data_IF_703537282421
#
_entry.id   IF_703537282421
#
_cell.length_a   1.000
_cell.length_b   1.000
_cell.length_c   1.000
_cell.angle_alpha   90.00
_cell.angle_beta   90.00
_cell.angle_gamma   90.00
#
_symmetry.space_group_name_H-M   'P 1'
#
loop_
_entity.id
_entity.type
_entity.pdbx_description
1 polymer ?
#
# COMPACT_ATOMS: atom_id res chain seq x y z
N UNK A 1 -40.31 -12.44 22.25
CA UNK A 1 -39.08 -11.82 20.95
C UNK A 1 -37.73 -11.48 21.42
N UNK A 2 -37.43 -12.97 20.78
CA UNK A 2 -36.19 -13.10 21.26
C UNK A 2 -35.04 -12.25 20.30
N UNK A 3 -34.29 -11.37 21.30
CA UNK A 3 -33.11 -10.59 20.34
C UNK A 3 -31.94 -11.58 20.41
N UNK A 4 -31.94 -12.28 19.15
CA UNK A 4 -29.79 -13.23 18.78
C UNK A 4 -29.20 -11.47 18.63
N UNK A 5 -28.79 -11.37 19.87
CA UNK A 5 -27.01 -10.99 19.75
C UNK A 5 -26.19 -11.07 18.73
N UNK A 6 -26.42 -11.04 17.47
CA UNK A 6 -24.98 -11.03 16.20
C UNK A 6 -23.67 -10.61 17.19
N UNK A 7 -23.08 -11.52 17.59
CA UNK A 7 -21.62 -10.91 18.00
C UNK A 7 -20.55 -10.82 16.77
N UNK A 8 -20.31 -9.51 16.78
CA UNK A 8 -19.52 -8.61 15.58
C UNK A 8 -17.92 -9.90 16.13
N UNK A 9 -17.68 -10.12 14.89
CA UNK A 9 -16.29 -10.72 15.05
C UNK A 9 -15.54 -9.60 15.70
N UNK A 10 -14.55 -10.22 16.62
CA UNK A 10 -13.51 -9.15 17.00
C UNK A 10 -12.33 -9.08 15.89
N UNK A 11 -12.63 -7.69 16.11
CA UNK A 11 -11.48 -7.05 14.80
C UNK A 11 -10.34 -6.99 15.69
N UNK A 12 -9.05 -7.89 15.24
CA UNK A 12 -7.85 -7.92 15.99
C UNK A 12 -7.55 -6.77 15.97
N UNK A 13 -6.45 -6.25 17.15
CA UNK A 13 -5.28 -4.83 17.13
C UNK A 13 -5.24 -5.32 16.04
N UNK A 14 -5.11 -3.87 15.41
CA UNK A 14 -3.87 -3.59 14.47
C UNK A 14 -2.61 -3.43 14.91
N UNK A 15 -1.82 -4.02 14.41
CA UNK A 15 -0.21 -3.44 14.82
C UNK A 15 0.41 -2.61 13.77
N UNK A 16 1.25 -1.70 14.40
CA UNK A 16 2.19 -0.97 13.52
C UNK A 16 3.78 -1.24 13.71
N UNK A 17 4.57 -0.93 12.82
CA UNK A 17 5.58 -1.37 12.82
C UNK A 17 6.23 0.30 12.04
N UNK A 18 6.94 1.45 13.24
CA UNK A 18 7.29 2.54 12.51
C UNK A 18 6.65 3.82 13.68
N UNK A 19 6.61 4.77 13.12
CA UNK A 19 7.46 5.23 11.57
C UNK A 19 8.66 5.50 12.27
N UNK A 20 9.08 5.62 11.32
CA UNK A 20 10.35 5.56 10.57
C UNK A 20 11.10 6.87 9.74
N UNK A 21 11.71 7.77 10.13
CA UNK A 21 11.80 8.60 9.37
C UNK A 21 12.68 8.37 7.71
N UNK A 22 12.46 9.03 7.15
CA UNK A 22 13.66 9.12 5.23
C UNK A 22 13.73 10.06 4.99
N UNK A 23 15.16 10.19 5.58
CA UNK A 23 15.70 11.70 5.13
C UNK A 23 15.69 12.09 3.73
N UNK A 24 15.69 11.17 2.79
CA UNK A 24 15.55 11.48 1.44
C UNK A 24 14.06 12.10 0.95
N UNK A 25 12.91 11.89 1.30
CA UNK A 25 11.50 12.05 1.07
C UNK A 25 11.19 13.02 2.45
N UNK A 26 12.26 13.13 3.60
CA UNK A 26 11.63 13.91 4.18
C UNK A 26 10.47 13.49 4.86
N UNK A 27 9.89 12.33 4.76
CA UNK A 27 8.89 11.92 5.77
C UNK A 27 8.87 10.93 6.53
N UNK A 28 8.03 10.94 7.27
CA UNK A 28 7.53 9.48 7.81
C UNK A 28 7.05 8.36 7.63
N UNK A 29 7.22 6.65 7.90
CA UNK A 29 6.61 5.91 7.40
C UNK A 29 6.37 4.56 8.24
N UNK A 30 5.18 3.94 8.13
CA UNK A 30 5.02 2.72 8.91
C UNK A 30 4.28 2.10 8.15
N UNK A 31 4.61 0.32 8.44
CA UNK A 31 3.99 -0.45 8.07
C UNK A 31 2.55 -0.54 9.26
N UNK A 32 1.69 -1.15 8.47
CA UNK A 32 0.48 -1.29 9.55
C UNK A 32 -0.08 -2.76 9.02
N UNK A 33 -0.28 -3.44 9.73
CA UNK A 33 -1.22 -5.00 9.77
C UNK A 33 -2.37 -4.70 10.42
N UNK A 34 -3.63 -4.48 9.46
CA UNK A 34 -4.82 -4.90 10.08
C UNK A 34 -5.53 -5.70 11.01
N UNK A 35 -5.14 -6.83 10.94
CA UNK A 35 -5.14 -7.59 11.60
C UNK A 35 -7.22 -8.00 11.61
N UNK A 36 -7.43 -7.87 10.66
CA UNK A 36 -8.76 -8.46 10.32
C UNK A 36 -9.17 -9.55 9.04
N UNK A 37 -10.37 -10.64 9.27
CA UNK A 37 -10.34 -11.72 8.61
C UNK A 37 -10.69 -10.66 7.25
N UNK A 38 -10.18 -11.66 6.44
CA UNK A 38 -10.42 -11.26 4.96
C UNK A 38 -9.74 -10.08 3.92
N UNK A 39 -9.04 -9.37 5.11
CA UNK A 39 -8.70 -8.00 4.36
C UNK A 39 -9.36 -6.64 3.77
N UNK A 40 -8.49 -6.01 3.61
CA UNK A 40 -9.39 -4.78 2.64
C UNK A 40 -9.04 -4.48 1.61
N UNK A 41 -9.37 -4.00 0.94
CA UNK A 41 -9.36 -3.35 -0.85
C UNK A 41 -8.70 -2.35 -1.16
N UNK A 42 -7.68 -2.24 -1.89
CA UNK A 42 -6.90 -0.73 -1.95
C UNK A 42 -7.85 0.45 -1.40
N UNK A 43 -8.55 0.57 -2.30
CA UNK A 43 -9.40 1.93 -1.20
C UNK A 43 -10.21 2.10 0.12
N UNK A 44 -9.85 0.53 1.14
CA UNK A 44 -9.84 0.44 2.17
C UNK A 44 -8.81 0.93 2.50
N UNK A 45 -7.65 0.82 2.71
CA UNK A 45 -6.84 1.02 2.92
C UNK A 45 -6.50 2.05 3.21
N UNK A 46 -6.52 3.09 1.72
CA UNK A 46 -6.75 3.81 1.64
C UNK A 46 -7.35 5.04 2.49
N UNK A 47 -8.37 4.65 2.61
CA UNK A 47 -9.35 5.36 3.65
C UNK A 47 -8.72 5.02 5.19
N UNK A 48 -8.55 3.83 5.87
CA UNK A 48 -7.45 3.85 6.95
C UNK A 48 -6.19 4.14 7.05
N UNK A 49 -5.34 4.61 5.64
CA UNK A 49 -3.96 5.43 5.87
C UNK A 49 -4.52 6.76 6.13
N UNK A 50 -5.40 7.86 5.83
CA UNK A 50 -5.71 9.19 5.77
C UNK A 50 -6.18 9.26 7.22
N UNK A 51 -7.25 8.38 8.39
CA UNK A 51 -7.10 8.41 9.13
C UNK A 51 -5.80 8.44 10.33
N UNK A 52 -4.70 8.08 9.50
CA UNK A 52 -3.77 7.72 10.52
C UNK A 52 -3.13 9.12 10.47
N UNK A 53 -2.06 9.96 12.04
CA UNK A 53 -1.63 11.36 12.26
C UNK A 53 -0.41 10.85 12.80
N UNK A 54 0.58 11.12 12.31
CA UNK A 54 1.62 11.37 13.37
C UNK A 54 2.69 12.90 13.21
N UNK A 55 2.47 13.19 14.73
CA UNK A 55 2.56 14.71 14.73
C UNK A 55 1.28 15.89 14.38
N UNK A 56 0.31 15.30 14.15
CA UNK A 56 -1.11 16.21 13.35
C UNK A 56 -0.25 16.46 12.06
N UNK A 57 0.36 15.62 11.07
CA UNK A 57 0.14 15.18 10.76
C UNK A 57 -0.55 14.49 9.77
N UNK A 58 -1.95 14.46 9.08
CA UNK A 58 -2.58 12.97 7.78
C UNK A 58 -1.52 12.30 7.46
N UNK A 59 -1.87 11.14 7.32
CA UNK A 59 -1.21 9.80 7.20
C UNK A 59 -1.94 9.35 5.15
N UNK A 60 -1.16 8.67 4.26
CA UNK A 60 -1.41 8.36 2.95
C UNK A 60 -0.83 7.42 2.58
N UNK A 61 -1.40 6.17 1.94
CA UNK A 61 -0.77 5.23 1.94
C UNK A 61 1.12 5.43 0.98
N UNK A 62 1.66 5.03 0.98
CA UNK A 62 3.25 5.02 0.83
C UNK A 62 3.45 5.61 -0.59
N UNK A 63 4.25 7.11 -0.78
CA UNK A 63 4.36 7.32 -2.00
C UNK A 63 6.08 6.92 -2.33
N UNK A 64 6.51 6.13 -3.68
CA UNK A 64 7.90 5.32 -3.71
C UNK A 64 8.31 5.67 -5.16
N UNK A 65 8.80 7.46 -5.01
CA UNK A 65 9.01 8.06 -6.24
C UNK A 65 10.32 7.51 -7.52
N UNK A 66 11.01 6.88 -6.43
CA UNK A 66 12.49 6.66 -6.95
C UNK A 66 13.03 5.37 -6.41
N UNK A 67 13.96 5.27 -7.00
CA UNK A 67 14.49 3.52 -6.58
C UNK A 67 15.45 3.62 -5.00
N UNK A 68 16.09 5.29 -4.51
CA UNK A 68 16.20 5.31 -3.08
C UNK A 68 15.03 5.09 -1.86
N UNK A 69 14.15 5.74 -2.30
CA UNK A 69 12.79 5.70 -1.43
C UNK A 69 12.70 3.81 -1.14
N UNK A 70 12.47 3.23 -2.60
CA UNK A 70 12.74 1.88 -2.49
C UNK A 70 13.56 0.80 -1.86
N UNK A 71 14.57 1.31 -1.81
CA UNK A 71 15.71 0.33 -1.24
C UNK A 71 15.44 1.00 0.38
N UNK A 72 15.15 1.57 0.71
CA UNK A 72 14.77 2.47 1.95
C UNK A 72 13.59 1.44 2.68
N UNK A 73 12.75 1.71 2.01
CA UNK A 73 11.56 1.07 2.78
C UNK A 73 12.01 -0.79 2.49
N UNK A 74 12.75 -1.01 1.91
CA UNK A 74 13.29 -2.60 1.53
C UNK A 74 14.10 -2.79 2.89
N UNK A 75 14.89 -1.66 2.99
CA UNK A 75 16.16 -2.24 4.44
C UNK A 75 15.01 -1.97 5.43
N UNK A 76 13.92 -0.82 6.10
CA UNK A 76 13.15 -0.99 6.96
C UNK A 76 12.25 -1.76 7.54
N UNK A 77 11.52 -2.12 6.27
CA UNK A 77 10.75 -3.09 6.39
C UNK A 77 10.75 -4.47 5.54
N UNK A 78 11.37 -4.91 5.25
CA UNK A 78 11.61 -6.74 4.82
C UNK A 78 11.83 -7.57 5.70
N UNK A 79 11.93 -7.05 6.61
CA UNK A 79 11.45 -8.12 7.50
C UNK A 79 9.96 -8.51 8.35
N UNK A 80 9.79 -7.33 8.31
CA UNK A 80 8.47 -7.05 8.63
C UNK A 80 7.66 -7.52 7.66
N UNK A 81 7.92 -7.03 6.46
CA UNK A 81 6.49 -7.26 5.47
C UNK A 81 6.73 -9.04 4.93
N UNK A 82 6.16 -9.70 5.48
CA UNK A 82 6.11 -11.03 5.34
C UNK A 82 4.87 -11.52 4.04
N UNK A 83 4.29 -10.07 4.61
CA UNK A 83 2.40 -10.31 3.35
C UNK A 83 3.01 -9.70 2.44
N UNK A 84 1.95 -9.72 1.37
CA UNK A 84 1.54 -8.29 -0.09
C UNK A 84 0.79 -7.21 0.79
N UNK A 85 1.76 -6.45 0.79
CA UNK A 85 1.32 -5.11 1.02
C UNK A 85 1.47 -3.74 0.02
N UNK A 86 -0.31 -3.20 0.49
CA UNK A 86 -0.51 -2.30 -0.20
C UNK A 86 0.12 -1.09 -0.48
N UNK A 87 0.38 -0.12 -1.02
CA UNK A 87 1.30 1.51 -1.91
C UNK A 87 0.56 1.87 -2.38
N UNK A 88 1.03 3.62 -2.20
CA UNK A 88 -0.10 4.70 -2.86
C UNK A 88 -0.02 4.79 -4.60
N UNK A 89 0.12 3.43 -5.09
CA UNK A 89 -0.03 3.46 -6.29
C UNK A 89 -0.71 2.65 -7.27
N UNK A 90 -1.22 3.12 -8.55
CA UNK A 90 -2.51 2.50 -8.56
C UNK A 90 -2.00 2.77 -10.68
N UNK A 91 -2.34 1.62 -11.21
CA UNK A 91 -2.60 2.26 -13.05
C UNK A 91 -3.89 2.02 -13.15
N UNK A 92 -4.12 3.28 -13.76
CA UNK A 92 -5.31 4.24 -14.47
C UNK A 92 -5.51 3.07 -15.58
N UNK A 93 -6.55 2.61 -15.80
CA UNK A 93 -7.47 1.94 -17.37
C UNK A 93 -7.39 2.65 -18.29
N UNK A 94 -8.42 3.79 -17.89
CA UNK A 94 -8.69 4.38 -19.04
C UNK A 94 -7.15 5.57 -19.22
N UNK A 95 -6.68 5.94 -18.88
CA UNK A 95 -5.38 6.81 -19.22
C UNK A 95 -4.26 5.96 -19.53
N UNK A 96 -4.32 4.41 -18.82
CA UNK A 96 -2.85 3.85 -18.88
C UNK A 96 -1.73 4.48 -18.56
N UNK A 97 -2.04 5.34 -17.30
CA UNK A 97 -1.07 6.13 -16.78
C UNK A 97 -0.81 5.29 -15.04
N UNK A 98 0.64 5.42 -14.28
CA UNK A 98 0.39 4.83 -13.28
C UNK A 98 0.38 6.40 -12.34
N UNK A 99 -0.19 6.26 -11.09
CA UNK A 99 -0.43 7.76 -10.42
C UNK A 99 -0.20 7.26 -9.01
N UNK A 100 0.33 8.30 -7.99
CA UNK A 100 0.69 8.23 -6.66
C UNK A 100 -0.90 8.51 -6.00
N UNK A 101 -1.32 8.47 -4.74
CA UNK A 101 -1.94 8.70 -3.74
C UNK A 101 -2.10 10.21 -3.67
N UNK A 102 -0.66 10.87 -3.99
CA UNK A 102 -1.01 12.16 -3.87
C UNK A 102 -1.06 13.26 -5.18
N UNK A 103 -1.66 12.39 -6.19
CA UNK A 103 -1.73 13.23 -7.71
C UNK A 103 -0.84 13.30 -8.40
N UNK A 104 0.50 12.91 -8.46
CA UNK A 104 1.77 12.77 -9.19
C UNK A 104 1.40 11.20 -9.89
N UNK A 105 2.11 11.79 -11.34
CA UNK A 105 1.67 11.07 -12.71
C UNK A 105 3.41 10.15 -12.76
N UNK A 106 3.33 8.99 -12.73
CA UNK A 106 4.58 8.42 -13.28
C UNK A 106 4.85 7.89 -14.01
N UNK A 107 5.82 9.11 -15.24
CA UNK A 107 5.96 9.05 -16.34
C UNK A 107 6.90 7.60 -16.58
N UNK A 108 7.95 7.46 -15.43
CA UNK A 108 8.90 6.27 -15.66
C UNK A 108 9.15 5.82 -14.07
N UNK A 109 9.03 3.95 -14.09
CA UNK A 109 9.10 3.60 -12.56
C UNK A 109 10.45 3.18 -12.43
N UNK A 110 11.02 3.50 -10.95
CA UNK A 110 12.57 3.41 -10.98
C UNK A 110 12.59 1.75 -12.07
N UNK A 111 14.26 1.09 -12.23
CA UNK A 111 14.39 0.59 -12.54
C UNK A 111 14.37 -0.67 -11.35
N UNK A 112 14.13 -2.20 -11.80
CA UNK A 112 13.96 -3.77 -11.11
C UNK A 112 13.75 -2.84 -9.99
N UNK A 113 12.56 -2.43 -9.80
CA UNK A 113 11.13 -2.54 -8.49
C UNK A 113 10.06 -2.95 -9.13
N UNK A 114 9.99 -3.55 -9.94
CA UNK A 114 8.40 -4.68 -10.75
C UNK A 114 8.70 -6.15 -10.66
N UNK A 115 8.14 -6.47 -10.33
CA UNK A 115 7.71 -7.84 -10.37
C UNK A 115 7.64 -8.65 -11.94
N UNK A 116 8.62 -9.38 -12.80
CA UNK A 116 8.69 -9.53 -14.26
C UNK A 116 7.38 -9.77 -14.69
N UNK A 117 6.62 -10.20 -13.85
CA UNK A 117 4.83 -10.38 -13.93
C UNK A 117 4.26 -9.35 -13.63
N UNK A 118 4.77 -8.17 -14.01
CA UNK A 118 4.23 -6.88 -13.55
C UNK A 118 2.80 -6.79 -13.41
N UNK A 119 1.74 -7.49 -13.68
CA UNK A 119 0.12 -8.22 -13.10
C UNK A 119 0.08 -9.49 -12.10
N UNK A 120 -0.05 -9.84 -11.13
CA UNK A 120 -0.97 -11.06 -10.96
C UNK A 120 -1.56 -11.70 -11.62
N UNK A 121 -3.18 -11.36 -12.01
CA UNK A 121 -4.16 -12.67 -12.25
C UNK A 121 -4.46 -12.12 -13.98
N UNK A 122 -5.51 -12.61 -14.28
CA UNK A 122 -6.31 -12.72 -15.28
C UNK A 122 -7.63 -11.47 -15.62
N UNK A 123 -7.98 -10.80 -13.95
CA UNK A 123 -8.41 -9.21 -13.25
C UNK A 123 -7.48 -8.10 -13.93
N UNK A 124 -7.49 -7.68 -15.36
CA UNK A 124 -6.65 -6.99 -15.62
C UNK A 124 -7.29 -5.83 -16.39
N UNK A 125 -7.06 -4.90 -16.56
CA UNK A 125 -7.22 -3.48 -17.26
C UNK A 125 -7.90 -4.61 -19.06
N UNK A 126 -8.29 -4.14 -19.44
CA UNK A 126 -8.68 -4.75 -21.27
C UNK A 126 -9.53 -5.56 -20.86
N UNK A 127 -9.21 -6.87 -19.73
CA UNK A 127 -10.75 -8.20 -19.41
C UNK A 127 -11.94 -7.78 -18.73
N UNK A 128 -11.10 -7.06 -17.51
CA UNK A 128 -12.55 -6.86 -16.71
C UNK A 128 -12.82 -5.24 -17.01
N UNK A 129 -14.27 -5.03 -16.93
CA UNK A 129 -14.29 -2.98 -16.65
C UNK A 129 -13.98 -2.42 -15.43
N UNK A 130 -12.98 -2.17 -15.04
CA UNK A 130 -11.94 -1.43 -14.18
C UNK A 130 -11.46 -0.28 -14.05
N UNK A 131 -11.98 0.64 -13.13
CA UNK A 131 -10.99 1.88 -13.22
C UNK A 131 -9.53 2.27 -13.09
N UNK A 132 -9.13 0.82 -12.31
CA UNK A 132 -7.60 0.66 -12.25
C UNK A 132 -7.24 -0.47 -11.34
N UNK A 133 -5.80 -0.55 -11.58
CA UNK A 133 -5.10 -1.71 -10.78
C UNK A 133 -4.34 -1.10 -9.86
N UNK A 134 -4.59 -1.62 -8.38
CA UNK A 134 -3.82 -1.08 -7.36
C UNK A 134 -2.32 -1.78 -7.46
N UNK A 135 -1.70 -1.37 -6.78
CA UNK A 135 0.01 -1.98 -7.03
C UNK A 135 0.11 -2.05 -5.01
N UNK A 136 0.78 -3.50 -4.99
CA UNK A 136 1.21 -3.30 -3.99
C UNK A 136 2.48 -4.18 -3.67
N UNK A 137 3.44 -4.00 -2.61
CA UNK A 137 4.64 -4.85 -2.58
C UNK A 137 4.52 -6.18 -2.17
N UNK A 138 4.92 -7.40 -3.40
CA UNK A 138 5.20 -8.61 -3.16
C UNK A 138 6.46 -9.37 -2.64
N UNK A 139 6.50 -10.23 -1.85
CA UNK A 139 7.93 -10.96 -1.09
C UNK A 139 8.46 -9.87 -0.13
N UNK A 140 9.29 -10.67 0.38
CA UNK A 140 10.20 -9.50 2.14
C UNK A 140 11.73 -10.15 1.46
N UNK A 141 12.35 -8.73 2.46
CA UNK A 141 13.45 -8.22 2.40
C UNK A 141 13.72 -8.21 1.19
N UNK A 142 14.93 -8.83 0.75
CA UNK A 142 15.84 -8.21 -0.99
C UNK A 142 14.93 -8.24 -1.96
N UNK A 143 13.89 -9.33 -1.71
CA UNK A 143 12.80 -9.86 -3.13
C UNK A 143 11.38 -8.54 -3.14
N UNK A 144 11.55 -7.73 -1.91
CA UNK A 144 10.26 -6.57 -2.25
C UNK A 144 10.16 -6.18 -3.52
N UNK A 145 9.35 -6.47 -4.32
CA UNK A 145 8.92 -5.44 -5.42
C UNK A 145 7.49 -5.36 -5.50
N UNK A 146 7.20 -4.40 -6.52
CA UNK A 146 5.57 -3.55 -7.19
C UNK A 146 5.44 -5.17 -7.96
N UNK A 147 3.87 -5.12 -7.87
CA UNK A 147 3.06 -6.37 -8.91
C UNK A 147 1.81 -4.92 -8.61
N UNK A 148 1.23 -5.23 -9.78
CA UNK A 148 -0.18 -4.56 -10.11
C UNK A 148 -1.59 -6.08 -9.60
N UNK A 149 -2.84 -5.39 -9.35
CA UNK A 149 -3.89 -6.77 -8.88
C UNK A 149 -4.96 -6.24 -9.85
N UNK A 150 -5.75 -7.03 -9.92
CA UNK A 150 -7.12 -6.80 -9.95
C UNK A 150 -7.98 -6.26 -8.60
N UNK A 151 -9.32 -5.23 -8.99
CA UNK A 151 -9.69 -4.96 -8.00
C UNK A 151 -10.55 -5.93 -6.75
N UNK A 152 -10.29 -7.12 -6.91
CA UNK A 152 -10.99 -8.25 -6.41
C UNK A 152 -9.96 -8.43 -5.17
N UNK A 153 -8.72 -7.90 -5.27
CA UNK A 153 -7.73 -8.66 -4.41
C UNK A 153 -7.77 -7.30 -3.17
N UNK A 154 -8.19 -8.45 -2.04
CA UNK A 154 -8.13 -7.83 -0.43
C UNK A 154 -6.80 -8.21 -0.07
N UNK A 155 -5.90 -7.07 0.98
CA UNK A 155 -4.72 -7.72 1.72
C UNK A 155 -5.09 -6.68 3.49
N UNK A 156 -4.36 -7.45 4.28
CA UNK A 156 -4.65 -7.41 5.66
C UNK A 156 -3.21 -6.10 5.85
N UNK A 157 -2.50 -5.62 4.82
CA UNK A 157 -1.02 -4.80 5.42
C UNK A 157 -1.08 -3.54 4.06
N UNK A 158 -0.49 -2.62 4.95
CA UNK A 158 -0.37 -1.69 3.88
C UNK A 158 0.86 -0.79 4.68
N UNK A 159 1.79 0.25 3.59
CA UNK A 159 2.89 1.33 4.40
C UNK A 159 1.88 2.23 4.44
N UNK A 160 1.76 2.90 5.27
CA UNK A 160 1.71 4.80 5.26
C UNK A 160 2.74 5.27 5.40
N UNK A 161 2.50 6.96 4.92
CA UNK A 161 3.93 7.68 4.80
C UNK A 161 3.15 8.87 5.31
N UNK A 162 3.67 9.78 6.04
CA UNK A 162 3.61 11.20 7.05
C UNK A 162 4.24 12.07 6.84
N UNK A 163 3.77 12.82 5.40
CA UNK A 163 4.54 13.52 4.78
C UNK A 163 5.00 15.24 5.52
N UNK A 164 5.93 15.01 6.06
CA UNK A 164 6.08 16.03 7.31
C UNK A 164 6.92 17.31 6.84
N UNK A 165 7.50 16.86 5.11
CA UNK A 165 8.95 18.06 5.01
C UNK A 165 10.03 18.30 5.68
N UNK A 166 9.74 18.15 6.99
CA UNK A 166 10.79 18.21 8.21
C UNK A 166 11.09 16.71 8.69
N UNK A 167 12.23 16.93 9.11
CA UNK A 167 12.88 15.95 10.20
C UNK A 167 11.44 15.76 11.96
#
# INVERSE_FOLDING_TARGET
MMILLVSAPALGKEKMVGPFYNPHTKSYFAYVDLNIMGGTSWGGVQKHALRKTYHGIPGRLAVVKDRKTHDWLREKFGDVIDKETWIGLRYFCGARKLMWVDGTIMDRSPPGVWHPQWHRTWIMCGRVRMEYMPVYYVGGGLQMVWQASGIDKYQISYLVEFPTGKP
#
